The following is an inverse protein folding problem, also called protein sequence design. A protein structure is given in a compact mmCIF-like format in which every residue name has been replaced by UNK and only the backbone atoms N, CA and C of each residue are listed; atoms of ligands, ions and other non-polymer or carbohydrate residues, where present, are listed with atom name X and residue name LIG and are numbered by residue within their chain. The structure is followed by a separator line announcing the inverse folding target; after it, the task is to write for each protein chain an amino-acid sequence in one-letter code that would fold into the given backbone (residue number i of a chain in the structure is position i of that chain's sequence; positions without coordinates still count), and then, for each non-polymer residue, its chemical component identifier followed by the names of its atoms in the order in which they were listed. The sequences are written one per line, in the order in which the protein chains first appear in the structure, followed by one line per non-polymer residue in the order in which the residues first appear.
data_IF_670861049580
#
_entry.id   IF_670861049580
#
_cell.length_a   1.000
_cell.length_b   1.000
_cell.length_c   1.000
_cell.angle_alpha   90.00
_cell.angle_beta   90.00
_cell.angle_gamma   90.00
#
_symmetry.space_group_name_H-M   'P 1'
#
loop_
_entity.id
_entity.type
_entity.pdbx_description
1 polymer ?
#
# COMPACT_ATOMS: atom_id res chain seq x y z
N UNK A 1 -31.86 -32.74 -15.15
CA UNK A 1 -31.52 -31.90 -13.81
C UNK A 1 -32.99 -31.79 -12.65
N UNK A 2 -32.50 -32.14 -11.33
CA UNK A 2 -33.38 -32.08 -10.23
C UNK A 2 -33.67 -30.69 -9.25
N UNK A 3 -34.61 -30.16 -8.57
CA UNK A 3 -34.20 -28.90 -7.96
C UNK A 3 -33.12 -29.25 -6.82
N UNK A 4 -33.25 -30.35 -6.66
CA UNK A 4 -31.78 -30.62 -5.66
C UNK A 4 -30.37 -30.42 -6.21
N UNK A 5 -30.52 -30.92 -7.34
CA UNK A 5 -28.92 -30.39 -8.50
C UNK A 5 -28.82 -29.27 -8.69
N UNK A 6 -29.53 -28.06 -9.22
CA UNK A 6 -30.07 -27.21 -8.89
C UNK A 6 -29.29 -26.67 -7.82
N UNK A 7 -29.28 -26.77 -6.56
CA UNK A 7 -29.34 -26.33 -5.70
C UNK A 7 -28.01 -26.15 -5.36
N UNK A 8 -27.74 -27.55 -5.39
CA UNK A 8 -26.26 -28.14 -4.94
C UNK A 8 -25.21 -27.42 -6.18
N UNK A 9 -25.39 -27.12 -7.42
CA UNK A 9 -24.62 -26.51 -7.93
C UNK A 9 -24.83 -25.08 -7.82
N UNK A 10 -26.10 -24.18 -7.09
CA UNK A 10 -25.47 -22.98 -6.75
C UNK A 10 -24.89 -22.52 -5.77
N UNK A 11 -24.87 -23.67 -4.67
CA UNK A 11 -24.32 -23.40 -3.04
C UNK A 11 -23.02 -23.72 -3.38
N UNK A 12 -21.86 -24.76 -4.61
CA UNK A 12 -21.21 -24.47 -5.39
C UNK A 12 -20.44 -23.56 -5.80
N UNK A 13 -21.36 -22.95 -6.55
CA UNK A 13 -20.93 -21.61 -7.22
C UNK A 13 -20.61 -20.38 -5.97
N UNK A 14 -21.65 -20.07 -5.55
CA UNK A 14 -21.59 -19.24 -4.58
C UNK A 14 -20.40 -19.29 -3.43
N UNK A 15 -19.86 -20.46 -2.92
CA UNK A 15 -18.61 -21.00 -1.97
C UNK A 15 -17.30 -20.79 -3.49
N UNK A 16 -17.50 -21.01 -4.49
CA UNK A 16 -16.52 -20.41 -5.31
C UNK A 16 -16.28 -19.24 -5.62
N UNK A 17 -17.26 -18.45 -5.71
CA UNK A 17 -17.68 -16.60 -5.96
C UNK A 17 -16.95 -16.30 -4.50
N UNK A 18 -17.40 -16.84 -3.35
CA UNK A 18 -16.54 -16.09 -1.92
C UNK A 18 -15.16 -16.13 -2.44
N UNK A 19 -14.95 -17.70 -1.97
CA UNK A 19 -13.25 -17.84 -2.30
C UNK A 19 -12.74 -16.99 -2.93
N UNK A 20 -12.96 -16.97 -4.36
CA UNK A 20 -12.14 -16.34 -5.45
C UNK A 20 -12.22 -14.63 -4.51
N UNK A 21 -13.45 -14.01 -4.51
CA UNK A 21 -13.27 -12.98 -3.83
C UNK A 21 -12.08 -12.59 -2.59
N UNK A 22 -12.27 -13.28 -1.75
CA UNK A 22 -11.14 -13.41 -0.72
C UNK A 22 -9.98 -13.55 -1.06
N UNK A 23 -9.79 -14.68 -2.15
CA UNK A 23 -8.24 -14.20 -2.80
C UNK A 23 -8.08 -13.22 -3.07
N UNK A 24 -8.60 -12.46 -3.80
CA UNK A 24 -8.61 -11.32 -4.70
C UNK A 24 -8.20 -9.98 -3.52
N UNK A 25 -9.31 -10.24 -2.65
CA UNK A 25 -9.37 -9.17 -1.43
C UNK A 25 -8.01 -9.23 -0.92
N UNK A 26 -7.32 -10.42 -0.33
CA UNK A 26 -5.98 -10.82 0.08
C UNK A 26 -4.60 -10.63 -0.51
N UNK A 27 -4.75 -10.46 -1.74
CA UNK A 27 -3.73 -10.08 -3.03
C UNK A 27 -3.90 -8.56 -2.81
N UNK A 28 -4.82 -8.23 -3.05
CA UNK A 28 -4.97 -6.25 -3.43
C UNK A 28 -4.22 -5.73 -1.72
N UNK A 29 -4.97 -6.39 -0.38
CA UNK A 29 -4.74 -5.89 0.90
C UNK A 29 -2.88 -5.73 0.77
N UNK A 30 -2.12 -7.27 0.64
CA UNK A 30 -0.69 -7.00 0.62
C UNK A 30 -0.45 -5.78 -0.61
N UNK A 31 -0.71 -5.67 -1.81
CA UNK A 31 -0.14 -4.39 -2.63
C UNK A 31 -0.26 -3.54 -2.09
N UNK A 32 -0.85 -3.01 -1.50
CA UNK A 32 -1.19 -1.93 -0.67
C UNK A 32 -0.32 -1.52 0.80
N UNK A 33 -0.32 -2.93 1.19
CA UNK A 33 0.53 -2.43 2.39
C UNK A 33 1.97 -2.76 1.67
N UNK A 34 2.11 -3.04 1.03
CA UNK A 34 4.09 -2.88 0.00
C UNK A 34 3.59 -1.50 -0.39
N UNK A 35 3.09 -0.62 -0.85
CA UNK A 35 3.44 0.61 -1.22
C UNK A 35 3.43 1.28 -0.10
N UNK A 36 2.71 1.23 0.95
CA UNK A 36 2.62 2.13 2.06
C UNK A 36 3.77 1.99 2.79
N UNK A 37 4.25 0.28 2.39
CA UNK A 37 5.63 0.25 3.87
C UNK A 37 6.85 0.90 2.58
N UNK A 38 6.86 0.91 0.80
CA UNK A 38 7.72 1.69 0.34
C UNK A 38 7.52 3.30 0.50
N UNK A 39 6.86 3.78 0.76
CA UNK A 39 6.50 5.14 0.98
C UNK A 39 7.27 5.18 2.52
N UNK A 40 6.88 4.34 3.05
CA UNK A 40 7.68 4.79 4.65
C UNK A 40 9.06 4.60 4.69
N UNK A 41 9.92 3.82 3.78
CA UNK A 41 11.00 3.90 3.71
C UNK A 41 11.58 4.28 3.18
N UNK A 42 11.61 5.22 1.87
CA UNK A 42 11.73 6.58 1.18
C UNK A 42 11.11 7.73 2.34
N UNK A 43 10.25 7.72 3.27
CA UNK A 43 10.69 8.66 4.17
C UNK A 43 11.61 8.75 5.07
N UNK A 44 11.81 7.43 5.78
CA UNK A 44 13.07 7.41 6.56
C UNK A 44 14.01 7.67 5.87
N UNK A 45 14.42 7.32 4.63
CA UNK A 45 16.00 7.69 4.11
C UNK A 45 16.15 9.05 3.91
N UNK A 46 15.02 9.95 3.57
CA UNK A 46 14.99 11.01 3.11
C UNK A 46 15.11 11.86 4.62
N UNK A 47 14.46 11.57 6.00
CA UNK A 47 15.03 11.71 6.43
C UNK A 47 16.39 11.52 7.31
N UNK A 48 16.81 10.96 7.23
CA UNK A 48 18.37 10.41 7.60
C UNK A 48 19.23 11.50 6.75
N UNK A 49 19.01 11.48 5.65
CA UNK A 49 19.55 12.15 4.22
C UNK A 49 19.49 13.49 4.69
N UNK A 50 18.14 13.92 5.37
CA UNK A 50 18.24 15.35 5.56
C UNK A 50 19.41 16.33 7.15
N UNK A 51 18.81 15.06 7.92
CA UNK A 51 20.02 15.31 9.09
C UNK A 51 21.32 15.28 8.84
N UNK A 52 21.82 14.08 8.12
CA UNK A 52 23.48 14.04 7.72
C UNK A 52 23.60 15.39 6.75
N UNK A 53 22.68 16.04 5.46
CA UNK A 53 23.04 17.08 5.24
C UNK A 53 22.99 18.87 6.03
N UNK A 54 22.23 18.45 6.44
CA UNK A 54 22.02 19.38 7.92
C UNK A 54 23.33 19.73 8.66
N UNK A 55 23.88 18.61 9.01
CA UNK A 55 25.17 18.25 9.98
C UNK A 55 26.33 18.93 9.15
N UNK A 56 26.25 18.79 7.67
CA UNK A 56 27.19 19.59 6.69
C UNK A 56 26.78 20.86 5.91
N UNK A 57 25.86 21.49 6.75
CA UNK A 57 25.63 23.05 6.56
C UNK A 57 25.18 22.79 4.99
N UNK A 58 25.11 22.20 4.45
CA UNK A 58 24.19 21.93 2.56
C UNK A 58 22.79 22.37 3.13
N UNK A 59 22.47 23.31 3.09
CA UNK A 59 21.22 23.94 2.93
C UNK A 59 20.20 24.00 2.11
N UNK A 60 20.83 24.06 0.60
CA UNK A 60 20.13 23.96 -0.63
C UNK A 60 19.47 22.25 -0.98
N UNK A 61 20.29 21.28 -0.52
CA UNK A 61 20.11 20.29 -0.16
C UNK A 61 18.91 20.02 0.42
N UNK A 62 18.84 20.01 1.70
CA UNK A 62 17.82 20.07 2.61
C UNK A 62 16.63 20.84 2.44
N UNK A 63 16.86 22.09 1.69
CA UNK A 63 15.19 22.54 0.97
C UNK A 63 14.82 21.06 0.30
N UNK A 64 15.56 21.02 -0.47
CA UNK A 64 15.09 19.70 -1.92
C UNK A 64 14.50 18.48 -0.66
N UNK A 65 15.43 18.16 0.06
CA UNK A 65 14.78 17.32 1.27
C UNK A 65 13.47 17.31 1.56
N UNK A 66 13.64 18.31 2.09
CA UNK A 66 11.88 18.81 2.91
C UNK A 66 11.15 18.62 1.78
N UNK A 67 10.70 19.13 0.73
CA UNK A 67 10.01 19.34 -0.32
C UNK A 67 9.64 18.10 -0.79
N UNK A 68 10.86 16.95 -0.75
CA UNK A 68 10.59 15.32 -1.17
C UNK A 68 10.07 14.90 -0.05
N UNK A 69 10.70 15.47 1.32
CA UNK A 69 9.18 14.47 2.39
C UNK A 69 8.19 15.20 2.29
N UNK A 70 7.34 16.19 2.46
CA UNK A 70 6.61 16.69 2.18
C UNK A 70 5.71 15.76 0.74
N UNK A 71 6.39 15.87 -0.28
CA UNK A 71 5.43 15.07 -1.47
C UNK A 71 5.24 13.09 -0.54
N UNK A 72 6.03 13.32 -0.39
CA UNK A 72 5.82 11.21 0.40
C UNK A 72 4.88 11.48 1.70
N UNK A 73 4.82 12.45 2.38
CA UNK A 73 3.79 12.73 2.90
C UNK A 73 2.19 12.72 2.85
N UNK A 74 1.80 13.73 2.05
CA UNK A 74 1.44 13.93 1.31
C UNK A 74 0.85 12.53 0.20
N UNK A 75 1.35 11.52 -0.10
CA UNK A 75 0.93 9.94 -0.95
C UNK A 75 0.53 9.16 0.99
N UNK A 76 1.17 9.10 1.56
CA UNK A 76 1.12 8.71 2.77
C UNK A 76 -0.31 9.08 3.15
N UNK A 77 -1.01 10.08 3.22
CA UNK A 77 -1.90 10.61 4.11
C UNK A 77 -3.01 10.17 2.87
N UNK A 78 -2.85 9.80 1.99
CA UNK A 78 -4.05 9.05 0.75
C UNK A 78 -3.87 7.58 1.04
N UNK A 79 -3.36 7.25 1.75
CA UNK A 79 -3.34 5.61 2.57
C UNK A 79 -4.60 5.61 3.82
N UNK A 80 -4.68 6.94 4.17
CA UNK A 80 -5.59 7.02 5.41
C UNK A 80 -7.10 7.44 5.21
#
# INVERSE_FOLDING_TARGET
MTEKEIEKIAQRVAELVLDGILEGAVITSSFNEDQEQDLLTELAQAMTSLDYNLQKENYEKCKELQDKIKIIENKLNKFK
#
